data_IF_306970114829
#
_entry.id   IF_306970114829
#
_cell.length_a   1.000
_cell.length_b   1.000
_cell.length_c   1.000
_cell.angle_alpha   90.00
_cell.angle_beta   90.00
_cell.angle_gamma   90.00
#
_symmetry.space_group_name_H-M   'P 1'
#
loop_
_entity.id
_entity.type
_entity.pdbx_description
1 polymer ?
#
# COMPACT_ATOMS: atom_id res chain seq x y z
N UNK A 1 -11.15 -9.70 9.33
CA UNK A 1 -10.21 -8.41 9.36
C UNK A 1 -9.83 -8.84 10.98
N UNK A 2 -9.87 -10.09 11.30
CA UNK A 2 -10.08 -9.99 12.85
C UNK A 2 -8.68 -10.17 14.15
N UNK A 3 -7.69 -10.54 13.65
CA UNK A 3 -6.27 -10.85 14.49
C UNK A 3 -5.49 -9.32 14.58
N UNK A 4 -5.49 -8.16 13.91
CA UNK A 4 -4.39 -7.04 14.32
C UNK A 4 -4.98 -6.36 16.07
N UNK A 5 -4.02 -6.87 16.94
CA UNK A 5 -4.44 -5.99 18.51
C UNK A 5 -3.83 -4.65 18.32
N UNK A 6 -4.56 -4.00 18.03
CA UNK A 6 -4.43 -2.40 18.58
C UNK A 6 -4.05 -1.71 19.94
N UNK A 7 -3.82 -2.76 21.09
CA UNK A 7 -3.68 -2.64 21.73
C UNK A 7 -1.54 -3.32 22.60
N UNK A 8 -1.36 -3.99 21.14
CA UNK A 8 0.52 -4.53 21.39
C UNK A 8 1.15 -3.76 22.49
N UNK A 9 1.28 -2.52 21.49
CA UNK A 9 1.96 -2.05 22.79
C UNK A 9 1.75 -1.46 23.84
N UNK A 10 0.52 -1.06 24.10
CA UNK A 10 -0.17 -0.86 25.37
C UNK A 10 0.19 -1.90 26.68
N UNK A 11 0.01 -3.15 26.08
CA UNK A 11 -0.19 -4.22 27.33
C UNK A 11 1.57 -4.13 27.59
N UNK A 12 2.46 -3.88 26.64
CA UNK A 12 3.69 -3.90 26.92
C UNK A 12 4.12 -2.83 28.09
N UNK A 13 3.54 -1.50 27.76
CA UNK A 13 3.73 -0.44 28.63
C UNK A 13 3.59 -0.75 29.98
N UNK A 14 2.27 -1.02 29.91
CA UNK A 14 1.35 -1.57 31.20
C UNK A 14 2.60 -2.87 32.22
N UNK A 15 3.07 -3.91 31.86
CA UNK A 15 3.99 -4.14 32.01
C UNK A 15 5.57 -4.06 32.58
N UNK A 16 5.59 -3.05 31.75
CA UNK A 16 7.20 -1.99 32.04
C UNK A 16 6.99 -1.49 33.17
N UNK A 17 5.47 -0.53 33.57
CA UNK A 17 4.90 0.03 34.46
C UNK A 17 4.53 -1.27 35.67
N UNK A 18 4.39 -2.09 35.68
CA UNK A 18 4.28 -3.12 36.68
C UNK A 18 5.82 -3.64 36.61
N UNK A 19 6.98 -3.92 36.20
CA UNK A 19 8.24 -4.27 36.28
C UNK A 19 8.65 -3.49 36.77
N UNK A 20 8.71 -1.96 36.39
CA UNK A 20 9.53 -0.49 37.38
C UNK A 20 8.55 -0.46 38.67
N UNK A 21 7.72 -0.51 38.48
CA UNK A 21 7.36 -0.38 40.72
C UNK A 21 7.92 -1.96 40.99
N UNK A 22 7.62 -2.90 40.65
CA UNK A 22 8.36 -3.94 41.47
C UNK A 22 9.59 -3.65 41.27
N UNK A 23 10.23 -3.05 40.71
CA UNK A 23 11.94 -3.05 40.89
C UNK A 23 11.81 -1.94 41.79
N UNK A 24 11.34 -0.57 41.93
CA UNK A 24 11.13 0.18 43.45
C UNK A 24 11.18 -0.17 44.07
N UNK A 25 9.91 -1.43 44.71
CA UNK A 25 9.63 -2.16 45.79
C UNK A 25 11.13 -2.65 46.07
N UNK A 26 11.42 -2.88 45.57
CA UNK A 26 12.53 -4.23 45.47
C UNK A 26 13.80 -3.33 45.81
N UNK A 27 14.06 -1.82 45.57
CA UNK A 27 14.86 -1.26 46.04
C UNK A 27 14.91 -0.39 47.36
N UNK A 28 13.35 -0.45 47.55
CA UNK A 28 12.96 0.45 49.05
C UNK A 28 12.95 -1.05 49.77
N UNK A 29 12.56 -2.31 49.76
CA UNK A 29 12.75 -2.96 51.03
C UNK A 29 14.15 -3.45 51.00
N UNK A 30 14.76 -3.37 50.29
CA UNK A 30 16.88 -4.10 50.37
C UNK A 30 16.97 -2.36 50.36
N UNK A 31 16.13 -1.64 50.95
CA UNK A 31 17.39 0.38 50.86
C UNK A 31 18.76 -0.01 51.98
N UNK A 32 18.47 -0.66 53.09
CA UNK A 32 19.05 -0.91 54.03
C UNK A 32 21.05 -1.81 53.44
N UNK A 33 20.34 -2.88 52.85
CA UNK A 33 21.48 -3.36 52.14
C UNK A 33 22.17 -2.79 51.48
N UNK A 34 21.38 -2.64 50.64
CA UNK A 34 21.30 -1.15 49.34
C UNK A 34 22.53 -0.02 49.88
N UNK A 35 22.08 0.69 50.85
CA UNK A 35 23.10 1.54 51.47
C UNK A 35 24.21 1.27 52.29
N UNK A 36 23.99 0.15 52.79
CA UNK A 36 25.16 0.00 53.66
C UNK A 36 26.18 -0.85 52.45
N UNK A 37 25.83 -1.76 51.59
CA UNK A 37 26.79 -2.20 51.05
C UNK A 37 27.85 -0.87 49.62
N UNK A 38 26.20 -0.46 48.83
CA UNK A 38 26.62 0.29 48.10
C UNK A 38 26.83 1.90 48.29
N UNK A 39 26.46 2.74 49.08
CA UNK A 39 26.51 3.97 50.02
C UNK A 39 27.36 3.88 50.84
N UNK A 40 27.32 3.53 52.05
CA UNK A 40 28.55 3.23 52.67
C UNK A 40 29.98 2.76 52.61
N UNK A 41 29.88 2.11 50.85
CA UNK A 41 31.39 1.10 50.70
C UNK A 41 32.02 1.86 49.68
N UNK A 42 31.10 2.94 49.04
CA UNK A 42 31.72 3.59 47.53
C UNK A 42 32.12 5.23 48.37
N UNK A 43 32.96 5.20 48.83
CA UNK A 43 34.05 6.45 49.31
C UNK A 43 34.97 7.33 48.46
N UNK A 44 34.94 6.52 46.68
CA UNK A 44 35.84 6.77 46.06
C UNK A 44 34.60 7.81 45.27
N UNK A 45 35.47 9.03 45.14
CA UNK A 45 34.74 10.36 43.98
C UNK A 45 34.42 9.38 42.56
N UNK A 46 35.26 8.60 42.21
CA UNK A 46 35.38 8.38 41.00
C UNK A 46 33.90 6.72 40.83
N UNK A 47 33.90 6.03 41.91
CA UNK A 47 32.72 5.41 42.02
C UNK A 47 31.16 6.33 42.01
N UNK A 48 31.05 6.78 42.65
CA UNK A 48 30.13 7.83 42.72
C UNK A 48 29.69 8.77 41.02
N UNK A 49 30.86 9.10 40.25
CA UNK A 49 30.81 9.27 39.02
C UNK A 49 30.48 8.45 37.54
N UNK A 50 30.67 7.29 37.83
CA UNK A 50 30.43 5.99 37.29
C UNK A 50 29.05 5.57 37.41
N UNK A 51 28.47 5.34 38.52
CA UNK A 51 27.35 4.97 38.80
C UNK A 51 26.45 5.36 38.59
N UNK A 52 26.81 7.35 39.06
CA UNK A 52 25.71 8.04 38.47
C UNK A 52 25.46 7.97 37.10
N UNK A 53 26.80 8.25 36.35
CA UNK A 53 26.58 7.80 34.94
C UNK A 53 25.77 7.08 34.03
N UNK A 54 26.12 5.74 34.84
CA UNK A 54 25.27 4.31 34.33
C UNK A 54 23.92 4.67 34.75
N UNK A 55 23.54 5.20 35.58
CA UNK A 55 21.82 5.10 36.08
C UNK A 55 21.54 6.35 35.26
N UNK A 56 21.99 6.90 34.61
CA UNK A 56 21.93 8.71 33.83
C UNK A 56 21.36 8.02 32.22
N UNK A 57 22.47 6.94 32.13
CA UNK A 57 22.18 6.42 30.59
C UNK A 57 21.12 5.20 30.53
N UNK A 58 20.83 4.54 31.80
CA UNK A 58 19.93 3.76 31.87
C UNK A 58 18.08 4.15 32.13
N UNK A 59 18.36 5.37 32.37
CA UNK A 59 17.18 6.21 32.88
C UNK A 59 16.83 6.68 31.20
N UNK A 60 18.17 7.26 30.70
CA UNK A 60 17.99 7.95 29.16
C UNK A 60 17.74 6.85 28.21
N UNK A 61 18.15 5.25 28.15
CA UNK A 61 17.60 4.24 27.51
C UNK A 61 16.02 3.88 27.69
N UNK A 62 15.46 3.99 29.49
CA UNK A 62 13.89 3.93 29.94
C UNK A 62 13.41 4.46 29.23
N UNK A 63 13.52 6.34 29.28
CA UNK A 63 12.93 7.09 28.39
C UNK A 63 12.31 6.50 27.28
N UNK A 64 13.55 6.27 26.30
CA UNK A 64 13.60 6.08 24.71
C UNK A 64 12.91 4.86 24.74
N UNK A 65 12.72 3.99 25.34
CA UNK A 65 11.99 2.61 25.38
C UNK A 65 10.76 3.38 25.29
N UNK A 66 10.64 4.15 26.62
CA UNK A 66 9.01 4.57 26.40
C UNK A 66 8.51 5.15 25.58
N UNK A 67 9.01 6.38 25.05
CA UNK A 67 9.01 7.11 23.95
C UNK A 67 8.89 6.27 22.69
N UNK A 68 9.31 5.19 21.81
CA UNK A 68 9.09 4.32 21.54
C UNK A 68 7.82 3.45 21.46
N UNK A 69 7.98 2.95 22.93
CA UNK A 69 6.43 2.22 22.51
C UNK A 69 5.20 2.98 22.71
N UNK A 70 5.55 4.52 22.76
CA UNK A 70 3.85 5.13 22.55
C UNK A 70 3.82 5.59 21.50
N UNK A 71 5.10 5.63 20.46
CA UNK A 71 5.03 5.79 19.06
C UNK A 71 4.28 4.80 18.99
N UNK A 72 4.64 3.04 18.63
CA UNK A 72 4.05 2.52 18.29
C UNK A 72 2.29 2.28 18.36
N UNK A 73 2.57 2.58 19.98
CA UNK A 73 0.67 2.35 20.80
C UNK A 73 -0.13 3.41 19.16
N UNK A 74 0.51 4.68 18.91
CA UNK A 74 -0.07 5.06 18.37
C UNK A 74 -0.40 4.81 16.76
N UNK A 75 0.61 4.13 16.89
CA UNK A 75 0.66 3.96 14.90
C UNK A 75 -0.23 2.55 14.97
N UNK A 76 0.15 1.82 16.04
CA UNK A 76 -1.66 0.87 16.38
C UNK A 76 -2.90 1.20 16.19
N UNK A 77 -2.83 2.82 16.59
CA UNK A 77 -4.10 2.78 16.79
C UNK A 77 -4.99 3.60 15.59
N UNK A 78 -3.73 4.13 14.92
CA UNK A 78 -4.27 4.67 13.37
C UNK A 78 -4.44 3.26 12.45
N UNK A 79 -3.24 2.58 12.16
CA UNK A 79 -3.81 1.73 11.69
C UNK A 79 -5.32 0.54 11.93
N UNK A 80 -5.33 0.31 13.27
CA UNK A 80 -6.90 0.27 13.73
C UNK A 80 -7.96 1.06 13.16
N UNK A 81 -7.58 2.49 12.89
CA UNK A 81 -8.72 3.08 12.69
C UNK A 81 -9.12 2.92 11.11
N UNK A 82 -7.46 2.93 10.18
CA UNK A 82 -7.33 3.08 8.94
C UNK A 82 -8.02 1.44 8.30
N UNK A 83 -7.78 0.30 9.07
CA UNK A 83 -8.70 -1.41 9.00
C UNK A 83 -10.23 -0.85 9.05
N UNK A 84 -10.65 -0.16 10.13
CA UNK A 84 -11.83 0.54 10.11
C UNK A 84 -13.04 0.92 8.87
N UNK A 85 -11.79 1.85 8.53
CA UNK A 85 -12.26 2.61 7.13
C UNK A 85 -12.54 1.88 5.75
N UNK A 86 -11.57 0.70 5.94
CA UNK A 86 -11.31 -0.05 4.83
C UNK A 86 -13.29 -0.95 4.31
N UNK A 87 -13.44 -1.44 5.88
CA UNK A 87 -14.95 -1.88 5.93
C UNK A 87 -16.07 -0.80 5.62
N UNK A 88 -15.85 -0.16 5.62
CA UNK A 88 -17.05 0.91 5.15
C UNK A 88 -16.62 1.69 3.54
N UNK A 89 -17.53 1.51 2.58
CA UNK A 89 -16.98 1.63 1.36
C UNK A 89 -16.93 2.84 0.93
N UNK A 90 -17.84 3.84 1.76
CA UNK A 90 -18.74 5.40 1.41
C UNK A 90 -17.55 6.16 2.48
N UNK A 91 -16.72 5.77 3.14
CA UNK A 91 -16.05 6.78 4.44
C UNK A 91 -14.82 7.08 2.96
N UNK A 92 -13.79 7.81 3.27
CA UNK A 92 -12.60 7.87 3.09
C UNK A 92 -11.97 7.36 3.40
N UNK A 93 -11.14 6.61 3.39
CA UNK A 93 -10.04 5.53 3.85
C UNK A 93 -9.16 6.67 5.01
N UNK A 94 -9.34 7.69 4.75
CA UNK A 94 -7.92 8.44 5.40
C UNK A 94 -8.64 9.36 6.70
N UNK A 95 -9.95 9.26 6.50
CA UNK A 95 -10.84 9.99 7.73
C UNK A 95 -10.41 9.76 9.00
N UNK A 96 -10.46 10.63 10.20
CA UNK A 96 -9.68 10.37 11.54
C UNK A 96 -8.34 9.65 11.56
N UNK A 97 -7.59 9.56 10.40
CA UNK A 97 -6.01 9.03 10.63
C UNK A 97 -5.20 9.69 10.48
N UNK A 98 -3.90 9.92 11.62
CA UNK A 98 -3.22 11.04 11.54
C UNK A 98 -2.05 10.91 10.59
N UNK A 99 -1.87 11.99 9.70
CA UNK A 99 -1.29 12.38 8.37
C UNK A 99 0.04 11.85 8.41
N UNK A 100 0.76 11.74 9.76
CA UNK A 100 2.26 11.48 10.05
C UNK A 100 1.61 9.92 10.40
N UNK A 101 0.75 9.27 10.54
CA UNK A 101 0.94 7.66 10.50
C UNK A 101 1.75 7.18 8.95
N UNK A 102 2.35 6.19 9.85
CA UNK A 102 3.29 5.12 9.09
C UNK A 102 2.01 4.45 7.34
N UNK A 103 0.89 4.12 8.44
CA UNK A 103 -0.36 3.96 7.48
C UNK A 103 -0.62 4.86 6.02
N UNK A 104 -0.78 6.27 6.66
CA UNK A 104 -1.24 7.18 6.18
C UNK A 104 -0.23 7.77 4.87
N UNK A 105 0.99 7.80 5.30
CA UNK A 105 2.40 7.90 4.37
C UNK A 105 2.08 6.44 3.24
N UNK A 106 2.02 5.70 3.58
CA UNK A 106 1.84 4.22 2.83
C UNK A 106 1.23 4.17 1.63
N UNK A 107 -0.15 4.72 2.67
CA UNK A 107 -1.34 5.02 1.43
C UNK A 107 -1.03 5.95 0.48
N UNK A 108 -0.77 7.13 1.06
CA UNK A 108 -0.44 8.26 0.03
C UNK A 108 0.82 8.30 -0.98
N UNK A 109 1.94 7.51 -0.52
CA UNK A 109 2.89 7.05 -1.68
C UNK A 109 2.01 6.13 -2.34
N UNK A 110 1.83 5.08 -2.28
CA UNK A 110 0.90 4.35 -3.34
C UNK A 110 -0.27 4.96 -4.14
N UNK A 111 -0.96 5.96 -3.49
CA UNK A 111 -1.67 7.14 -4.02
C UNK A 111 -1.21 7.56 -5.37
N UNK A 112 0.38 8.75 -5.00
CA UNK A 112 0.77 9.20 -5.91
C UNK A 112 1.77 8.25 -6.54
N UNK A 113 2.20 7.66 -7.01
CA UNK A 113 2.85 6.14 -7.61
C UNK A 113 1.71 5.70 -8.62
N UNK A 114 0.35 5.96 -8.17
CA UNK A 114 -0.52 4.85 -8.56
C UNK A 114 -1.09 6.54 -9.84
N UNK A 115 -1.00 7.56 -9.57
CA UNK A 115 -1.25 8.69 -10.18
C UNK A 115 -0.54 8.87 -11.37
N UNK A 116 0.76 8.41 -11.00
CA UNK A 116 2.03 8.28 -12.40
C UNK A 116 1.82 7.07 -13.41
N UNK A 117 0.92 6.46 -13.06
CA UNK A 117 0.88 5.33 -14.02
C UNK A 117 1.93 4.53 -13.66
N UNK A 118 2.78 4.49 -12.61
CA UNK A 118 3.62 3.65 -12.40
C UNK A 118 3.70 2.42 -11.48
N UNK A 119 4.22 1.27 -12.10
CA UNK A 119 3.95 -0.02 -11.28
C UNK A 119 4.51 0.47 -9.58
N UNK A 120 3.75 -0.27 -8.59
CA UNK A 120 4.31 0.01 -7.30
C UNK A 120 4.69 -1.29 -6.95
N UNK A 121 6.10 -0.76 -7.01
CA UNK A 121 7.20 -1.53 -5.86
C UNK A 121 6.83 -1.77 -4.36
N UNK A 122 6.20 -3.21 -4.35
CA UNK A 122 6.16 -3.41 -2.60
C UNK A 122 7.37 -3.40 -1.99
N UNK A 123 8.32 -3.91 -2.59
CA UNK A 123 9.65 -4.47 -2.01
C UNK A 123 10.40 -2.93 -1.37
N UNK A 124 10.18 -2.22 -2.63
CA UNK A 124 10.96 -0.76 -2.27
C UNK A 124 10.47 -0.30 -1.50
N UNK A 125 9.15 -0.51 -1.29
CA UNK A 125 8.17 0.85 -0.09
C UNK A 125 8.37 -0.06 1.34
N UNK A 126 8.72 -1.42 1.01
CA UNK A 126 8.95 -2.23 2.42
C UNK A 126 10.16 -2.01 3.52
N UNK A 127 11.29 -1.43 2.27
CA UNK A 127 12.92 -1.20 2.48
C UNK A 127 12.88 0.06 2.84
N UNK A 128 12.06 0.96 2.10
CA UNK A 128 11.74 2.69 2.51
C UNK A 128 11.55 2.60 4.34
N UNK A 129 10.35 1.71 4.44
CA UNK A 129 10.00 2.01 5.50
C UNK A 129 10.65 1.24 6.76
N UNK A 130 11.26 -0.03 6.59
CA UNK A 130 12.13 -0.51 7.52
C UNK A 130 13.52 0.82 7.89
N UNK A 131 13.67 0.78 6.74
CA UNK A 131 15.01 1.77 6.77
C UNK A 131 14.82 2.89 7.74
N UNK A 132 13.63 4.04 7.78
CA UNK A 132 13.17 4.93 8.72
C UNK A 132 12.87 4.47 9.67
N UNK A 133 12.47 3.49 10.41
CA UNK A 133 12.24 2.60 11.66
C UNK A 133 13.43 2.35 12.31
N UNK A 134 14.38 1.93 11.31
CA UNK A 134 15.54 1.13 11.76
C UNK A 134 16.48 2.40 12.50
N UNK A 135 16.35 3.68 12.24
CA UNK A 135 16.76 4.60 13.12
C UNK A 135 16.47 5.18 14.53
N UNK A 136 14.88 4.27 14.76
CA UNK A 136 14.30 4.89 16.45
C UNK A 136 14.82 3.80 17.04
N UNK A 137 15.55 2.76 16.63
CA UNK A 137 15.66 1.76 17.81
C UNK A 137 17.05 1.52 17.52
N UNK A 138 18.01 2.50 16.86
CA UNK A 138 19.92 2.58 17.51
C UNK A 138 19.83 3.42 18.51
N UNK A 139 19.05 4.22 18.99
CA UNK A 139 19.60 4.60 21.02
C UNK A 139 19.44 3.72 21.70
N UNK A 140 17.69 3.13 21.90
CA UNK A 140 17.95 1.83 22.65
C UNK A 140 19.27 0.81 22.78
N UNK A 141 19.69 0.77 21.82
CA UNK A 141 20.57 -0.55 21.07
C UNK A 141 21.67 0.14 21.46
N UNK A 142 22.42 1.16 21.45
CA UNK A 142 23.12 1.84 21.61
C UNK A 142 23.36 1.80 23.31
N UNK A 143 22.27 2.13 23.86
CA UNK A 143 22.68 2.31 25.67
C UNK A 143 22.62 0.70 26.01
N UNK A 144 22.05 -0.19 25.71
CA UNK A 144 21.75 -1.98 26.11
C UNK A 144 23.01 -2.35 26.09
N UNK A 145 23.91 -1.67 25.10
CA UNK A 145 25.38 -2.28 24.79
C UNK A 145 26.10 -1.67 25.41
N UNK A 146 26.00 -0.31 25.90
CA UNK A 146 26.86 0.69 26.06
C UNK A 146 27.37 0.36 28.39
N UNK A 147 26.03 -0.05 28.66
CA UNK A 147 25.86 -0.56 30.34
C UNK A 147 26.87 -1.72 29.89
N UNK A 148 27.38 -2.42 29.70
CA UNK A 148 27.60 -3.58 30.21
C UNK A 148 29.45 -2.56 30.04
N UNK A 149 29.77 -1.98 28.91
CA UNK A 149 30.83 -1.85 28.69
C UNK A 149 31.38 -0.73 29.94
N UNK A 150 30.27 0.21 30.39
CA UNK A 150 30.50 0.96 31.41
C UNK A 150 30.79 0.68 33.10
N UNK A 151 30.12 -0.82 33.22
CA UNK A 151 29.87 -1.59 34.16
C UNK A 151 31.62 -2.09 34.56
N UNK A 152 32.56 -2.80 32.97
CA UNK A 152 33.38 -3.41 32.73
C UNK A 152 34.64 -1.99 33.14
N UNK A 153 33.84 -0.82 33.09
CA UNK A 153 34.87 0.34 32.88
C UNK A 153 34.91 0.41 34.59
N UNK A 154 33.95 0.77 35.22
CA UNK A 154 33.73 0.38 36.74
C UNK A 154 35.24 -0.61 37.40
N UNK A 155 34.97 -1.70 36.83
CA UNK A 155 35.65 -2.66 37.59
C UNK A 155 37.51 -2.32 37.18
N UNK A 156 37.50 -1.68 36.06
CA UNK A 156 39.21 -1.54 35.82
C UNK A 156 39.66 -0.19 36.35
N UNK A 157 38.81 0.38 36.37
CA UNK A 157 38.90 1.90 37.76
C UNK A 157 38.94 1.73 38.83
N UNK A 158 38.02 0.59 39.63
CA UNK A 158 38.08 0.26 41.17
C UNK A 158 38.78 -0.26 41.21
N UNK A 159 39.96 -1.22 40.30
CA UNK A 159 41.31 -2.37 40.47
C UNK A 159 42.31 -1.18 40.23
N UNK A 160 42.25 -0.37 39.30
CA UNK A 160 43.19 0.56 39.80
C UNK A 160 43.67 1.95 40.74
N UNK A 161 42.54 2.18 40.94
CA UNK A 161 41.89 2.41 42.71
C UNK A 161 43.06 1.77 43.65
N UNK A 162 42.69 0.86 43.60
CA UNK A 162 42.69 -0.66 44.65
C UNK A 162 44.24 -0.27 44.63
N UNK A 163 44.82 -0.99 43.29
CA UNK A 163 46.33 -0.84 43.30
C UNK A 163 47.48 0.34 43.35
N UNK A 164 46.77 1.83 43.57
CA UNK A 164 46.60 3.37 44.00
C UNK A 164 46.89 2.94 45.47
N UNK A 165 46.13 2.35 46.04
CA UNK A 165 45.96 2.34 47.43
C UNK A 165 46.90 1.28 48.51
N UNK A 166 47.53 0.54 47.74
CA UNK A 166 48.15 -0.85 47.98
C UNK A 166 49.81 -0.19 47.89
N UNK A 167 49.77 0.43 46.60
CA UNK A 167 51.44 1.47 46.38
C UNK A 167 51.43 2.28 47.60
N UNK A 168 50.86 3.11 47.89
CA UNK A 168 50.91 4.23 48.88
C UNK A 168 50.62 3.56 50.63
N UNK A 169 50.48 1.76 50.77
CA UNK A 169 51.02 1.34 51.77
C UNK A 169 52.21 1.06 52.12
N UNK A 170 52.66 0.92 50.84
CA UNK A 170 54.45 -0.06 50.95
C UNK A 170 55.01 1.12 51.19
N UNK A 171 54.74 2.29 50.64
CA UNK A 171 55.77 3.91 50.97
C UNK A 171 55.46 4.21 52.20
N UNK A 172 54.50 3.95 52.99
CA UNK A 172 54.51 4.85 54.12
C UNK A 172 54.22 3.72 55.45
N UNK A 173 55.00 3.95 56.29
CA UNK A 173 55.19 2.57 57.78
C UNK A 173 53.61 2.98 58.83
N UNK A 174 52.86 4.26 58.39
CA UNK A 174 52.22 4.38 59.51
C UNK A 174 50.76 5.41 58.59
N UNK A 175 50.11 5.29 57.76
CA UNK A 175 48.85 5.42 57.09
C UNK A 175 47.95 4.75 57.04
N UNK A 176 47.15 4.89 58.18
CA UNK A 176 45.89 4.16 58.05
C UNK A 176 44.83 4.56 56.87
N UNK A 177 45.12 5.82 56.63
CA UNK A 177 44.25 6.36 55.26
C UNK A 177 44.63 5.68 53.70
N UNK A 178 45.83 5.30 53.61
CA UNK A 178 45.90 4.50 52.30
C UNK A 178 45.08 3.24 52.10
N UNK A 179 44.86 2.22 53.49
CA UNK A 179 44.25 1.22 53.99
C UNK A 179 42.70 1.62 53.01
N UNK A 180 41.85 2.48 53.86
CA UNK A 180 40.93 3.10 53.52
C UNK A 180 40.57 3.08 51.75
N UNK A 181 41.64 3.81 50.89
CA UNK A 181 41.53 3.43 49.85
C UNK A 181 41.29 2.56 48.98
N UNK A 182 42.54 1.61 49.63
CA UNK A 182 42.25 -0.17 48.67
C UNK A 182 41.06 -0.39 49.02
N UNK A 183 40.45 -0.25 50.16
CA UNK A 183 39.10 -1.14 50.90
C UNK A 183 38.51 -0.72 49.60
N UNK A 184 38.23 0.72 49.60
CA UNK A 184 37.44 1.30 48.72
C UNK A 184 37.53 0.81 47.18
N UNK A 185 38.74 0.85 46.74
CA UNK A 185 38.47 0.45 45.49
C UNK A 185 37.91 -1.00 45.17
N UNK A 186 38.43 -2.10 45.95
CA UNK A 186 38.07 -3.49 45.91
C UNK A 186 36.56 -3.34 46.01
N UNK A 187 35.78 -2.31 46.52
CA UNK A 187 34.14 -2.52 47.11
C UNK A 187 33.84 -2.08 45.53
N UNK A 188 34.05 -0.97 44.92
CA UNK A 188 33.54 0.00 43.61
C UNK A 188 33.22 -0.86 42.40
N UNK A 189 34.72 -1.57 42.41
CA UNK A 189 34.56 -3.17 40.92
C UNK A 189 33.51 -3.54 41.31
N UNK A 190 33.27 -4.30 42.32
CA UNK A 190 32.35 -5.12 42.38
C UNK A 190 31.07 -4.56 42.18
N UNK A 191 30.93 -3.62 43.16
CA UNK A 191 29.33 -2.45 42.85
C UNK A 191 28.95 -2.03 41.79
N UNK A 192 29.73 -1.94 40.65
CA UNK A 192 29.17 -0.88 39.23
C UNK A 192 28.69 -1.88 38.50
N UNK A 193 29.57 -3.25 38.65
CA UNK A 193 29.34 -4.28 37.37
C UNK A 193 27.92 -4.75 38.13
N UNK A 194 27.86 -4.94 39.10
CA UNK A 194 26.06 -5.62 39.23
C UNK A 194 25.12 -4.41 38.88
N UNK A 195 25.32 -3.25 39.12
CA UNK A 195 24.28 -2.10 38.57
C UNK A 195 23.83 -2.11 37.16
N UNK A 196 25.60 -1.98 36.45
CA UNK A 196 25.53 -2.26 34.63
C UNK A 196 24.55 -3.46 34.30
N UNK A 197 24.98 -4.64 35.10
CA UNK A 197 24.08 -5.71 34.48
C UNK A 197 22.92 -5.33 34.71
N UNK A 198 22.09 -5.50 35.98
CA UNK A 198 20.70 -5.32 36.41
C UNK A 198 19.88 -4.10 35.45
N UNK A 199 20.80 -3.41 34.96
CA UNK A 199 20.48 -2.34 34.35
C UNK A 199 20.15 -2.51 32.74
N UNK A 200 21.31 -3.37 32.79
CA UNK A 200 21.32 -3.99 31.53
C UNK A 200 20.43 -4.89 30.88
N UNK A 201 19.94 -5.88 32.39
CA UNK A 201 18.91 -6.90 31.77
C UNK A 201 17.62 -5.98 31.61
N UNK A 202 17.25 -5.27 32.47
CA UNK A 202 16.17 -4.49 32.68
C UNK A 202 15.99 -3.57 31.04
N UNK A 203 16.76 -3.21 30.77
CA UNK A 203 16.85 -2.34 29.72
C UNK A 203 16.92 -3.27 28.52
N UNK A 204 17.34 -4.27 28.36
CA UNK A 204 17.71 -5.49 27.20
C UNK A 204 16.17 -6.65 26.89
N UNK A 205 15.24 -6.35 28.16
CA UNK A 205 14.44 -7.41 27.57
C UNK A 205 13.20 -6.48 27.07
N UNK A 206 13.00 -4.59 27.56
CA UNK A 206 11.93 -4.30 27.17
C UNK A 206 12.25 -3.54 25.67
N UNK A 207 14.18 -3.44 25.52
CA UNK A 207 14.02 -3.58 23.77
C UNK A 207 14.07 -4.35 23.45
N UNK A 208 13.85 -5.63 23.63
CA UNK A 208 13.58 -7.00 22.75
C UNK A 208 11.79 -6.41 22.66
N UNK A 209 11.26 -6.36 23.66
CA UNK A 209 9.61 -5.72 23.40
C UNK A 209 9.01 -4.89 22.64
N UNK A 210 10.30 -3.53 22.32
CA UNK A 210 10.01 -2.85 21.30
C UNK A 210 10.18 -3.13 20.12
N UNK A 211 11.05 -3.96 20.18
CA UNK A 211 11.41 -4.67 18.46
C UNK A 211 10.15 -5.55 18.11
N UNK A 212 9.91 -6.21 19.09
CA UNK A 212 8.23 -6.97 18.82
C UNK A 212 7.34 -6.56 18.38
N UNK A 213 7.23 -4.95 19.04
CA UNK A 213 6.08 -4.04 18.66
C UNK A 213 6.31 -3.56 17.73
N UNK A 214 7.41 -3.13 17.52
CA UNK A 214 7.97 -1.98 15.91
C UNK A 214 7.43 -3.38 14.77
N UNK A 215 7.73 -4.92 15.06
CA UNK A 215 7.61 -5.59 13.88
C UNK A 215 6.47 -5.78 13.82
N UNK A 216 5.14 -6.30 15.20
CA UNK A 216 3.64 -6.36 15.06
C UNK A 216 3.55 -5.00 13.87
N UNK A 217 3.68 -3.72 14.42
CA UNK A 217 2.65 -2.57 13.67
C UNK A 217 3.74 -2.88 12.11
N UNK A 218 4.53 -2.93 11.64
CA UNK A 218 4.95 -3.17 9.80
C UNK A 218 4.93 -4.09 9.48
N UNK A 219 4.32 -5.74 10.18
CA UNK A 219 3.73 -6.27 9.64
C UNK A 219 2.35 -6.40 9.32
N UNK A 220 1.45 -5.68 10.33
CA UNK A 220 0.10 -5.28 10.09
C UNK A 220 -0.19 -4.17 8.80
N UNK A 221 0.92 -3.32 8.52
CA UNK A 221 0.37 -2.33 7.38
C UNK A 221 1.17 -2.97 6.41
N UNK A 222 1.73 -4.01 6.22
CA UNK A 222 2.33 -4.68 5.04
C UNK A 222 1.12 -5.36 5.17
N UNK A 223 0.48 -6.30 5.66
CA UNK A 223 -0.42 -6.93 5.87
C UNK A 223 -2.18 -6.28 5.25
N UNK A 224 -2.00 -5.39 5.11
CA UNK A 224 -2.92 -4.14 5.26
C UNK A 224 -3.02 -3.89 3.80
N UNK A 225 -1.25 -3.12 3.54
CA UNK A 225 -0.67 -3.02 2.28
C UNK A 225 -1.16 -4.14 0.80
N UNK A 226 -0.74 -5.23 1.02
CA UNK A 226 -0.70 -6.30 0.29
C UNK A 226 -2.03 -6.83 0.21
N UNK A 227 -3.22 -7.03 1.20
CA UNK A 227 -4.76 -7.45 1.23
C UNK A 227 -5.49 -6.65 0.64
N UNK A 228 -5.26 -5.47 0.75
CA UNK A 228 -6.38 -4.20 0.94
C UNK A 228 -5.80 -3.20 -0.53
N UNK A 229 -4.61 -2.79 -0.10
CA UNK A 229 -3.82 -1.21 -0.77
C UNK A 229 -3.47 -1.98 -2.30
N UNK A 230 -2.55 -3.10 -2.24
CA UNK A 230 -2.44 -3.23 -4.00
C UNK A 230 -3.17 -3.59 -4.63
N UNK A 231 -4.41 -4.91 -4.58
CA UNK A 231 -4.99 -4.97 -5.49
C UNK A 231 -6.16 -3.76 -5.77
N UNK A 232 -6.30 -2.66 -5.23
CA UNK A 232 -7.05 -1.69 -5.10
C UNK A 232 -6.14 -0.56 -6.26
N UNK A 233 -5.13 -0.65 -6.07
CA UNK A 233 -4.16 0.35 -7.10
C UNK A 233 -3.57 -0.15 -8.21
N UNK A 234 -3.69 -1.33 -7.83
CA UNK A 234 -2.46 -2.62 -9.26
C UNK A 234 -3.74 -3.16 -9.76
N UNK A 235 -4.74 -1.72 -10.83
CA UNK A 235 -5.26 -2.02 -12.07
C UNK A 235 -3.92 -2.46 -13.08
N UNK A 236 -3.81 -3.78 -12.92
CA UNK A 236 -1.83 -4.91 -13.17
C UNK A 236 -1.80 -4.16 -14.67
N UNK A 237 -0.79 -3.55 -14.42
CA UNK A 237 -0.08 -3.58 -16.28
C UNK A 237 -0.30 -4.84 -17.35
N UNK A 238 -0.47 -5.94 -16.54
CA UNK A 238 -1.30 -6.97 -17.51
C UNK A 238 -2.77 -6.94 -17.69
N UNK A 239 -3.25 -6.57 -16.74
CA UNK A 239 -4.97 -6.63 -17.29
C UNK A 239 -4.99 -5.41 -18.43
N UNK A 240 -4.41 -4.57 -18.09
CA UNK A 240 -4.12 -3.41 -19.44
C UNK A 240 -3.88 -3.83 -20.43
N UNK A 241 -2.71 -4.67 -20.88
CA UNK A 241 -2.12 -5.44 -21.51
C UNK A 241 -3.08 -6.36 -22.15
N UNK A 242 -3.96 -7.24 -21.59
CA UNK A 242 -4.62 -8.16 -21.45
C UNK A 242 -6.36 -6.70 -22.47
N UNK A 243 -6.38 -5.97 -21.95
CA UNK A 243 -7.75 -5.32 -21.90
C UNK A 243 -7.29 -5.10 -23.44
N UNK A 244 -5.85 -4.59 -24.02
CA UNK A 244 -5.73 -3.66 -25.32
C UNK A 244 -5.38 -5.41 -25.74
N UNK A 245 -4.99 -6.22 -25.62
CA UNK A 245 -5.06 -7.65 -26.41
C UNK A 245 -6.43 -8.25 -27.00
N UNK A 246 -8.09 -7.84 -26.28
CA UNK A 246 -9.01 -7.93 -26.21
C UNK A 246 -9.44 -6.72 -26.91
N UNK A 247 -9.21 -5.47 -27.37
CA UNK A 247 -9.92 -4.52 -27.55
C UNK A 247 -9.38 -4.91 -29.25
N UNK A 248 -7.95 -5.59 -29.38
CA UNK A 248 -7.70 -5.34 -30.78
C UNK A 248 -8.41 -6.16 -31.11
N UNK A 249 -8.38 -7.38 -30.68
CA UNK A 249 -9.08 -8.84 -31.23
C UNK A 249 -10.55 -8.09 -31.75
N UNK A 250 -11.39 -7.30 -31.10
CA UNK A 250 -12.83 -7.06 -30.92
C UNK A 250 -12.46 -6.01 -32.01
N UNK A 251 -11.33 -5.25 -32.51
CA UNK A 251 -11.20 -4.54 -33.86
C UNK A 251 -11.38 -5.00 -34.86
N UNK A 252 -10.28 -6.26 -34.65
CA UNK A 252 -10.31 -7.79 -35.58
C UNK A 252 -11.34 -7.82 -36.27
N UNK A 253 -12.46 -8.04 -35.39
CA UNK A 253 -13.38 -9.09 -35.63
C UNK A 253 -14.38 -8.14 -36.20
N UNK A 254 -14.33 -6.79 -35.51
CA UNK A 254 -15.40 -6.04 -36.06
C UNK A 254 -15.01 -5.36 -37.61
N UNK A 255 -13.85 -5.11 -38.10
CA UNK A 255 -13.16 -5.07 -39.12
C UNK A 255 -13.51 -6.58 -39.98
N UNK A 256 -12.94 -7.15 -39.57
CA UNK A 256 -14.27 -8.64 -40.55
C UNK A 256 -15.37 -8.82 -41.20
N UNK A 257 -16.04 -8.22 -39.68
CA UNK A 257 -17.40 -8.45 -39.84
C UNK A 257 -17.63 -6.82 -40.88
N UNK A 258 -17.34 -5.88 -40.76
CA UNK A 258 -17.75 -5.08 -41.57
C UNK A 258 -17.15 -5.52 -42.89
N UNK A 259 -15.83 -5.69 -43.58
CA UNK A 259 -15.54 -6.29 -44.56
C UNK A 259 -16.25 -6.91 -45.31
N UNK A 260 -16.89 -8.32 -44.25
CA UNK A 260 -17.98 -8.90 -45.13
C UNK A 260 -19.28 -8.43 -45.03
N UNK A 261 -19.71 -7.37 -44.19
CA UNK A 261 -21.48 -6.45 -44.88
C UNK A 261 -20.58 -5.69 -46.12
N UNK A 262 -19.36 -5.20 -46.19
CA UNK A 262 -19.09 -4.52 -47.84
C UNK A 262 -19.23 -5.48 -49.09
N UNK A 263 -18.72 -7.01 -48.77
CA UNK A 263 -18.94 -7.56 -49.95
C UNK A 263 -20.75 -7.84 -50.41
N UNK A 264 -21.21 -8.26 -49.45
CA UNK A 264 -22.83 -8.15 -48.91
C UNK A 264 -23.33 -6.82 -49.93
N UNK A 265 -23.37 -5.73 -49.49
CA UNK A 265 -23.76 -4.60 -50.26
C UNK A 265 -22.86 -4.84 -51.60
N UNK A 266 -22.03 -4.42 -51.75
CA UNK A 266 -21.39 -5.06 -52.86
C UNK A 266 -22.28 -5.67 -54.07
N UNK A 267 -22.39 -7.36 -53.35
CA UNK A 267 -23.48 -7.89 -54.13
C UNK A 267 -25.13 -7.58 -54.38
N UNK A 268 -25.39 -7.12 -53.33
CA UNK A 268 -26.73 -6.00 -53.43
C UNK A 268 -26.61 -5.13 -54.43
N UNK A 269 -25.80 -5.00 -54.55
CA UNK A 269 -25.68 -3.40 -55.38
C UNK A 269 -25.37 -3.72 -57.07
N UNK A 270 -25.05 -4.57 -57.16
CA UNK A 270 -24.97 -5.92 -58.19
C UNK A 270 -26.43 -6.31 -58.71
N UNK A 271 -27.26 -6.70 -57.77
CA UNK A 271 -28.52 -7.67 -58.26
C UNK A 271 -29.35 -6.65 -58.49
N UNK A 272 -29.39 -5.26 -57.43
CA UNK A 272 -30.24 -4.23 -57.61
C UNK A 272 -29.89 -3.79 -58.93
N UNK A 273 -28.26 -3.74 -59.11
CA UNK A 273 -28.15 -3.20 -61.20
C UNK A 273 -29.20 -3.59 -62.01
N UNK A 274 -29.02 -5.07 -61.67
CA UNK A 274 -29.64 -6.17 -62.57
C UNK A 274 -31.31 -6.19 -62.31
N UNK A 275 -32.00 -6.20 -61.27
CA UNK A 275 -33.55 -5.41 -61.59
C UNK A 275 -33.26 -4.58 -62.00
N UNK A 276 -32.41 -3.55 -61.97
CA UNK A 276 -33.25 -1.95 -62.28
C UNK A 276 -32.76 -2.32 -64.03
N UNK A 277 -31.84 -2.97 -64.47
CA UNK A 277 -31.90 -3.40 -65.98
C UNK A 277 -33.08 -4.19 -66.48
N UNK A 278 -33.77 -5.33 -65.74
CA UNK A 278 -34.48 -5.86 -66.12
C UNK A 278 -35.71 -4.93 -66.33
N UNK A 279 -36.41 -4.03 -65.29
CA UNK A 279 -37.16 -2.97 -65.16
C UNK A 279 -36.84 -2.10 -66.52
N UNK A 280 -35.70 -1.69 -66.79
CA UNK A 280 -35.42 -0.84 -67.84
C UNK A 280 -35.90 -1.73 -69.75
N UNK A 281 -35.42 -2.86 -69.40
CA UNK A 281 -36.30 -3.48 -70.34
C UNK A 281 -37.55 -3.68 -70.73
N UNK A 282 -38.41 -4.30 -69.36
CA UNK A 282 -39.50 -4.32 -69.58
C UNK A 282 -40.08 -2.94 -69.66
N UNK A 283 -39.53 -2.05 -69.69
CA UNK A 283 -39.97 -0.32 -70.02
C UNK A 283 -39.78 -0.23 -71.48
N UNK A 284 -39.27 -1.14 -71.80
CA UNK A 284 -38.65 -0.76 -73.48
C UNK A 284 -39.80 -1.60 -74.14
N UNK A 285 -39.84 -3.00 -73.51
CA UNK A 285 -40.83 -3.16 -74.37
C UNK A 285 -42.16 -2.89 -73.88
N UNK A 286 -42.82 -2.65 -73.13
CA UNK A 286 -43.42 -2.17 -72.92
C UNK A 286 -44.19 -0.58 -73.89
N UNK A 287 -43.14 0.02 -74.07
CA UNK A 287 -42.93 1.19 -75.21
C UNK A 287 -43.08 0.34 -76.77
N UNK A 288 -42.52 -0.11 -77.06
CA UNK A 288 -42.78 -1.35 -78.06
C UNK A 288 -43.89 -1.81 -78.46
N UNK A 289 -44.80 -2.46 -77.38
CA UNK A 289 -45.94 -2.98 -77.53
C UNK A 289 -47.13 -1.56 -77.62
N UNK A 290 -46.85 -0.41 -76.81
CA UNK A 290 -47.65 0.74 -77.07
C UNK A 290 -47.68 1.24 -78.50
N UNK A 291 -46.44 1.32 -79.19
CA UNK A 291 -46.44 2.01 -80.44
C UNK A 291 -46.92 1.00 -81.88
N UNK A 292 -47.04 -0.59 -80.93
CA UNK A 292 -47.48 -1.30 -82.24
C UNK A 292 -49.05 -1.05 -82.06
N UNK A 293 -49.61 -0.87 -80.72
CA UNK A 293 -51.12 -0.66 -80.17
C UNK A 293 -51.61 0.32 -81.09
N UNK A 294 -50.82 1.87 -81.37
CA UNK A 294 -51.08 2.60 -81.82
C UNK A 294 -51.25 2.56 -83.34
N UNK A 295 -50.43 1.79 -83.89
CA UNK A 295 -50.60 1.60 -85.27
C UNK A 295 -51.47 0.76 -85.85
N UNK A 296 -51.95 -0.36 -84.62
CA UNK A 296 -53.11 -1.05 -84.98
C UNK A 296 -54.61 0.05 -85.47
N UNK A 297 -54.66 1.09 -84.17
CA UNK A 297 -55.55 1.98 -83.90
C UNK A 297 -55.97 2.94 -85.17
N UNK A 298 -54.56 3.37 -85.56
CA UNK A 298 -54.81 3.85 -86.89
C UNK A 298 -55.34 3.43 -88.59
N UNK A 299 -55.34 1.87 -88.43
CA UNK A 299 -55.54 1.09 -89.26
C UNK A 299 -56.74 0.88 -89.00
N UNK A 300 -57.41 0.60 -87.99
CA UNK A 300 -58.95 0.43 -87.33
C UNK A 300 -59.99 1.42 -88.07
N UNK A 301 -59.19 3.04 -87.86
CA UNK A 301 -59.48 4.32 -88.08
C UNK A 301 -60.03 4.37 -89.69
N UNK A 302 -58.85 3.68 -90.15
CA UNK A 302 -58.87 3.33 -91.76
C UNK A 302 -60.51 2.42 -92.22
N UNK A 303 -60.49 1.37 -91.66
CA UNK A 303 -61.52 0.44 -91.82
C UNK A 303 -63.41 1.00 -91.57
N UNK A 304 -63.27 2.01 -90.75
CA UNK A 304 -64.77 2.21 -89.98
C UNK A 304 -65.00 3.30 -91.49
N UNK A 305 -64.17 4.38 -91.87
CA UNK A 305 -64.46 5.46 -93.03
C UNK A 305 -64.46 4.45 -94.53
N UNK A 306 -63.65 3.30 -94.38
CA UNK A 306 -64.81 2.26 -95.74
C UNK A 306 -66.08 1.97 -95.51
N UNK A 307 -66.43 1.26 -93.93
CA UNK A 307 -67.67 1.37 -93.83
C UNK A 307 -68.68 2.00 -93.75
N UNK A 308 -68.00 3.23 -93.82
CA UNK A 308 -68.77 4.52 -93.65
C UNK A 308 -69.17 5.08 -95.37
N UNK A 309 -68.13 4.62 -96.27
CA UNK A 309 -68.96 4.23 -97.32
C UNK A 309 -69.61 3.74 -98.26
N UNK A 310 -69.47 2.42 -98.32
CA UNK A 310 -70.02 1.56 -98.30
C UNK A 310 -71.70 1.73 -97.65
N UNK A 311 -72.02 2.07 -96.81
CA UNK A 311 -73.19 2.14 -95.94
C UNK A 311 -74.30 3.18 -96.82
N UNK A 312 -73.42 3.93 -97.27
CA UNK A 312 -74.04 5.42 -98.33
C UNK A 312 -74.37 5.00 -100.04
N UNK A 313 -73.54 3.94 -100.62
CA UNK A 313 -73.72 3.45 -101.71
C UNK A 313 -74.84 2.04 -102.00
N UNK A 314 -75.19 1.75 -100.55
CA UNK A 314 -75.92 0.46 -100.57
C UNK A 314 -77.49 1.23 -100.31
N UNK A 315 -78.14 2.37 -100.39
CA UNK A 315 -79.74 2.95 -99.68
C UNK A 315 -79.83 3.71 -101.19
N UNK A 316 -80.14 3.32 -102.45
CA UNK A 316 -80.75 3.63 -103.72
C UNK A 316 -81.37 2.58 -103.94
N UNK A 317 -82.79 2.31 -103.81
CA UNK A 317 -83.94 1.63 -104.83
C UNK A 317 -84.37 2.85 -106.07
N UNK A 318 -84.43 1.55 -107.11
CA UNK A 318 -84.73 2.14 -108.53
C UNK A 318 -86.56 3.05 -108.76
N UNK A 319 -86.85 3.92 -109.21
CA UNK A 319 -88.29 4.31 -109.21
C UNK A 319 -87.90 3.92 -110.62
N UNK A 320 -89.28 2.95 -110.88
CA UNK A 320 -89.72 2.47 -112.08
C UNK A 320 -90.86 3.41 -112.65
N UNK A 321 -90.66 3.11 -114.31
CA UNK A 321 -91.66 3.85 -114.99
C UNK A 321 -92.67 3.63 -114.84
N UNK A 322 -93.36 4.88 -115.95
CA UNK A 322 -94.63 4.73 -116.17
C UNK A 322 -95.43 6.20 -116.71
N UNK A 323 -95.73 5.46 -117.83
CA UNK A 323 -95.95 6.72 -119.23
C UNK A 323 -96.21 7.80 -119.57
#
# INVERSE_FOLDING_TARGET
>A
MQDFNANYSRQIMFRLAVAAILLLVVMFLCRRFIFDFYIGGQVTIAGYIINSATLTLFLAGLIAIVAGLRHYSREEAALARFMRSLDDEQRDLTAGVNPRSIIHRRYAAILRISKQNAPVDHGALTALLLADESKRLSFPRFVNNILILMGVFGTIVGLAIALVGAADLLEAEQNLGSMDVLIHGMSVAPATTIIAIICYVFTGYFYIRLTDAQTHVISGVEQVTQLYLLPRFSRNADSIMHEIAHLVDQLRQTAESMRGSQTEYAEAGIRLRETVNDYAQVGHRMSMMLAELDSRMSGMTGDVRTIKSMLRDGFRLPAGDSR
#
